data_IF_492930047648
#
_entry.id   IF_492930047648
#
_cell.length_a   1.000
_cell.length_b   1.000
_cell.length_c   1.000
_cell.angle_alpha   90.00
_cell.angle_beta   90.00
_cell.angle_gamma   90.00
#
_symmetry.space_group_name_H-M   'P 1'
#
loop_
_entity.id
_entity.type
_entity.pdbx_description
1 polymer ?
#
# COMPACT_ATOMS: atom_id res chain seq x y z
N UNK A 1 -21.17 7.68 -18.41
CA UNK A 1 -20.45 7.27 -17.23
C UNK A 1 -20.12 8.31 -16.69
N UNK A 2 -20.57 8.21 -14.88
CA UNK A 2 -20.74 9.59 -14.22
C UNK A 2 -18.96 9.59 -13.35
N UNK A 3 -18.91 10.98 -13.29
CA UNK A 3 -17.39 11.67 -12.86
C UNK A 3 -16.42 10.94 -11.87
N UNK A 4 -17.33 10.38 -10.58
CA UNK A 4 -17.19 9.51 -9.98
C UNK A 4 -16.84 7.69 -10.19
N UNK A 5 -17.33 7.45 -11.25
CA UNK A 5 -17.35 6.01 -11.82
C UNK A 5 -15.85 6.22 -12.26
N UNK A 6 -15.63 7.57 -12.89
CA UNK A 6 -14.33 7.05 -13.32
C UNK A 6 -12.87 7.66 -13.08
N UNK A 7 -12.82 8.44 -11.50
CA UNK A 7 -12.12 8.39 -10.69
C UNK A 7 -12.13 7.15 -10.19
N UNK A 8 -12.99 5.80 -10.02
CA UNK A 8 -12.76 5.16 -9.09
C UNK A 8 -12.22 4.06 -10.12
N UNK A 9 -12.40 4.28 -11.26
CA UNK A 9 -12.08 3.07 -12.27
C UNK A 9 -10.22 3.58 -12.23
N UNK A 10 -10.45 4.64 -12.80
CA UNK A 10 -8.76 5.28 -12.52
C UNK A 10 -7.18 5.02 -11.30
N UNK A 11 -8.30 5.45 -10.18
CA UNK A 11 -7.58 4.73 -8.82
C UNK A 11 -7.28 3.61 -8.43
N UNK A 12 -8.37 3.01 -9.33
CA UNK A 12 -8.06 1.01 -9.09
C UNK A 12 -6.93 0.35 -10.24
N UNK A 13 -6.79 0.92 -11.16
CA UNK A 13 -6.53 0.89 -12.58
C UNK A 13 -4.55 0.99 -12.12
N UNK A 14 -4.58 2.78 -11.56
CA UNK A 14 -3.07 2.90 -11.21
C UNK A 14 -2.70 2.25 -9.83
N UNK A 15 -3.38 2.17 -8.67
CA UNK A 15 -3.10 1.49 -8.11
C UNK A 15 -2.74 0.07 -7.84
N UNK A 16 -3.30 -0.69 -8.84
CA UNK A 16 -3.08 -2.13 -8.93
C UNK A 16 -1.63 -2.05 -10.02
N UNK A 17 -1.80 -1.20 -11.19
CA UNK A 17 -0.42 -1.35 -11.98
C UNK A 17 0.90 -0.79 -11.04
N UNK A 18 0.43 -0.03 -10.36
CA UNK A 18 2.09 0.78 -8.96
C UNK A 18 2.59 -0.59 -8.48
N UNK A 19 0.87 -1.58 -7.50
CA UNK A 19 1.63 -2.38 -6.46
C UNK A 19 2.48 -3.67 -7.41
N UNK A 20 1.82 -3.65 -8.74
CA UNK A 20 2.12 -4.76 -9.65
C UNK A 20 4.04 -4.61 -9.88
N UNK A 21 3.79 -3.50 -10.08
CA UNK A 21 5.41 -3.02 -10.37
C UNK A 21 6.10 -2.68 -8.69
N UNK A 22 5.96 -3.05 -8.06
CA UNK A 22 6.56 -3.58 -6.50
C UNK A 22 6.53 -5.00 -6.33
N UNK A 23 5.37 -5.23 -6.84
CA UNK A 23 5.92 -7.10 -6.74
C UNK A 23 6.85 -7.03 -7.19
N UNK A 24 7.44 -6.83 -8.45
CA UNK A 24 8.44 -7.68 -9.78
C UNK A 24 9.66 -7.00 -8.74
N UNK A 25 10.05 -6.34 -8.26
CA UNK A 25 11.19 -5.59 -6.96
C UNK A 25 11.54 -6.70 -6.44
N UNK A 26 10.13 -7.41 -5.95
CA UNK A 26 10.73 -8.14 -4.67
C UNK A 26 10.53 -9.71 -5.23
N UNK A 27 9.87 -10.01 -6.25
CA UNK A 27 10.14 -11.11 -7.18
C UNK A 27 11.81 -11.34 -7.34
N UNK A 28 12.38 -10.42 -7.86
CA UNK A 28 14.04 -10.00 -8.67
C UNK A 28 14.50 -9.99 -7.30
N UNK A 29 14.43 -9.65 -5.99
CA UNK A 29 15.14 -9.70 -4.98
C UNK A 29 14.69 -11.06 -4.51
N UNK A 30 14.02 -11.46 -4.57
CA UNK A 30 13.66 -12.96 -4.63
C UNK A 30 14.60 -14.37 -5.19
N UNK A 31 15.03 -14.09 -6.07
CA UNK A 31 15.73 -14.25 -7.45
C UNK A 31 17.23 -14.44 -7.02
N UNK A 32 17.58 -13.17 -6.34
CA UNK A 32 18.74 -13.18 -5.51
C UNK A 32 19.13 -13.88 -4.03
N UNK A 33 18.20 -13.85 -2.97
CA UNK A 33 18.33 -14.29 -2.15
C UNK A 33 16.80 -14.56 -1.57
N UNK A 34 16.76 -15.48 -1.23
CA UNK A 34 15.21 -16.32 -0.48
C UNK A 34 15.40 -15.70 1.06
N UNK A 35 14.68 -14.21 1.42
CA UNK A 35 14.52 -13.98 2.67
C UNK A 35 12.76 -13.67 2.76
N UNK A 36 12.83 -14.47 4.28
CA UNK A 36 11.17 -14.66 4.43
C UNK A 36 10.56 -13.29 4.58
N UNK A 37 11.38 -12.37 5.05
CA UNK A 37 10.97 -10.62 4.52
C UNK A 37 10.28 -10.34 3.27
N UNK A 38 11.26 -10.60 2.33
CA UNK A 38 10.82 -10.48 0.89
C UNK A 38 9.86 -11.03 0.61
N UNK A 39 9.60 -12.72 1.26
CA UNK A 39 8.55 -13.37 0.59
C UNK A 39 7.14 -12.84 1.01
N UNK A 40 7.02 -12.39 2.16
CA UNK A 40 6.30 -11.54 3.12
C UNK A 40 5.52 -10.20 2.20
N UNK A 41 6.35 -9.72 2.29
CA UNK A 41 5.95 -8.67 0.74
C UNK A 41 5.61 -8.65 -0.16
N UNK A 42 6.47 -9.74 -0.93
CA UNK A 42 5.74 -10.43 -2.28
C UNK A 42 4.53 -10.47 -2.28
N UNK A 43 4.13 -11.78 -1.50
CA UNK A 43 2.68 -12.55 -1.16
C UNK A 43 1.65 -11.08 -0.89
N UNK A 44 2.22 -10.17 0.14
CA UNK A 44 1.47 -9.31 0.51
C UNK A 44 1.31 -8.02 -0.76
N UNK A 45 1.92 -7.71 -1.55
CA UNK A 45 1.77 -6.92 -2.51
C UNK A 45 1.20 -7.59 -3.45
N UNK A 46 1.00 -9.19 -3.63
CA UNK A 46 0.33 -9.85 -4.43
C UNK A 46 -1.37 -9.71 -4.61
N UNK A 47 -1.06 -9.69 -3.01
CA UNK A 47 -2.99 -10.19 -2.51
C UNK A 47 -3.30 -8.54 -2.64
N UNK A 48 -2.63 -7.71 -2.72
CA UNK A 48 -3.37 -6.34 -2.83
C UNK A 48 -3.49 -6.03 -4.39
N UNK A 49 -2.43 -6.05 -4.88
CA UNK A 49 -2.60 -6.29 -6.60
C UNK A 49 -3.61 -6.86 -7.06
N UNK A 50 -4.27 -8.29 -6.29
CA UNK A 50 -5.37 -8.57 -6.71
C UNK A 50 -7.16 -8.05 -6.73
N UNK A 51 -6.37 -7.68 -4.98
CA UNK A 51 -7.66 -7.36 -4.54
C UNK A 51 -7.96 -5.53 -5.33
N UNK A 52 -6.93 -5.13 -5.32
CA UNK A 52 -7.51 -3.55 -6.71
C UNK A 52 -7.78 -4.37 -7.73
N UNK A 53 -7.11 -5.32 -8.67
CA UNK A 53 -8.00 -5.92 -9.86
C UNK A 53 -9.23 -6.30 -9.54
N UNK A 54 -9.42 -6.91 -8.68
CA UNK A 54 -11.09 -7.50 -8.60
C UNK A 54 -12.10 -6.36 -8.50
N UNK A 55 -11.49 -5.27 -7.99
CA UNK A 55 -11.95 -4.26 -7.35
C UNK A 55 -12.77 -3.30 -9.03
N UNK A 56 -11.44 -3.46 -9.76
CA UNK A 56 -11.34 -2.94 -11.44
C UNK A 56 -12.29 -4.00 -12.04
N UNK A 57 -12.29 -5.27 -12.26
CA UNK A 57 -13.07 -6.07 -13.08
C UNK A 57 -14.60 -6.13 -12.41
N UNK A 58 -15.07 -5.50 -11.14
CA UNK A 58 -16.27 -5.77 -10.38
C UNK A 58 -16.87 -4.75 -11.58
N UNK A 59 -16.05 -3.58 -11.68
CA UNK A 59 -16.63 -2.25 -12.73
C UNK A 59 -17.01 -2.26 -14.10
N UNK A 60 -16.56 -3.89 -14.82
CA UNK A 60 -16.81 -3.99 -15.57
C UNK A 60 -17.80 -5.36 -15.72
N UNK A 61 -18.25 -5.99 -14.55
CA UNK A 61 -18.79 -7.65 -14.62
C UNK A 61 -19.48 -7.40 -13.36
N UNK A 62 -20.53 -8.94 -13.65
CA UNK A 62 -21.19 -8.80 -12.27
C UNK A 62 -20.54 -9.89 -11.49
N UNK A 63 -19.65 -9.97 -11.72
CA UNK A 63 -18.53 -10.64 -10.47
C UNK A 63 -18.61 -9.82 -9.36
N UNK A 64 -19.61 -10.06 -8.19
CA UNK A 64 -18.90 -9.35 -7.47
C UNK A 64 -18.45 -9.68 -6.17
N UNK A 65 -17.68 -9.79 -5.43
CA UNK A 65 -17.48 -10.64 -4.03
C UNK A 65 -16.83 -9.39 -3.16
N UNK A 66 -17.46 -8.80 -2.66
CA UNK A 66 -17.26 -8.00 -1.99
C UNK A 66 -16.32 -8.20 -0.41
N UNK A 67 -16.72 -9.26 -0.02
CA UNK A 67 -15.70 -10.11 1.20
C UNK A 67 -14.94 -10.40 1.13
N UNK A 68 -14.68 -11.35 -0.23
CA UNK A 68 -13.79 -11.59 -0.75
C UNK A 68 -12.43 -10.68 -0.88
N UNK A 69 -12.91 -9.60 -1.50
CA UNK A 69 -11.75 -8.68 -1.92
C UNK A 69 -11.32 -8.08 -1.09
N UNK A 70 -12.19 -7.81 0.30
CA UNK A 70 -11.71 -7.07 1.72
C UNK A 70 -10.75 -7.89 2.07
N UNK A 71 -10.70 -9.68 2.32
CA UNK A 71 -9.97 -10.26 2.98
C UNK A 71 -8.60 -10.52 2.22
N UNK A 72 -8.76 -10.47 0.92
CA UNK A 72 -7.04 -10.41 0.43
C UNK A 72 -6.73 -8.99 0.18
N UNK A 73 -7.45 -7.68 0.11
CA UNK A 73 -6.59 -6.30 0.79
C UNK A 73 -6.33 -6.54 2.39
N UNK A 74 -6.70 -6.66 3.27
CA UNK A 74 -6.33 -7.09 4.82
C UNK A 74 -5.13 -7.84 4.70
N UNK A 75 -5.42 -8.83 4.44
CA UNK A 75 -4.18 -10.04 4.44
C UNK A 75 -3.51 -9.92 3.78
N UNK A 76 -2.82 -9.03 2.58
CA UNK A 76 -2.56 -8.38 2.05
C UNK A 76 -1.68 -7.11 2.74
N UNK A 77 -2.22 -6.48 3.50
CA UNK A 77 -1.62 -5.08 4.23
C UNK A 77 -0.97 -5.98 5.89
N UNK A 78 -1.85 -6.62 6.45
CA UNK A 78 -1.11 -7.37 7.70
C UNK A 78 0.28 -8.01 7.46
N UNK A 79 0.78 -9.06 5.83
CA UNK A 79 1.43 -9.76 5.55
C UNK A 79 2.90 -8.58 5.27
N UNK A 80 2.28 -7.44 4.77
CA UNK A 80 3.40 -5.97 4.53
C UNK A 80 3.86 -5.63 5.53
N UNK A 81 2.84 -5.59 7.30
CA UNK A 81 2.98 -4.90 8.80
C UNK A 81 4.27 -6.22 9.06
N UNK A 82 3.93 -7.58 9.00
CA UNK A 82 4.89 -8.51 9.77
C UNK A 82 6.35 -8.33 9.04
N UNK A 83 6.06 -8.14 7.56
CA UNK A 83 7.47 -8.29 7.09
C UNK A 83 8.30 -6.78 7.90
N UNK A 84 7.76 -5.76 8.18
CA UNK A 84 8.38 -4.46 8.63
C UNK A 84 8.65 -5.05 10.35
N UNK A 85 7.87 -5.78 11.09
CA UNK A 85 7.76 -6.19 12.17
C UNK A 85 8.89 -7.06 12.43
N UNK A 86 9.09 -8.02 11.50
CA UNK A 86 10.47 -8.19 11.78
C UNK A 86 11.53 -8.35 11.26
N UNK A 87 11.44 -7.11 11.27
CA UNK A 87 12.97 -6.17 10.60
C UNK A 87 13.77 -5.99 11.44
N UNK A 88 15.06 -5.97 11.15
CA UNK A 88 16.06 -5.90 12.20
C UNK A 88 16.31 -4.44 12.47
N UNK A 89 16.05 -3.35 11.80
CA UNK A 89 15.72 -1.92 12.06
C UNK A 89 14.55 -1.68 12.68
N UNK A 90 13.41 -2.43 12.67
CA UNK A 90 12.08 -1.69 13.06
C UNK A 90 12.20 -2.08 15.28
N UNK A 91 12.25 -0.87 15.68
CA UNK A 91 12.24 -0.79 17.16
C UNK A 91 10.58 -1.09 17.56
N UNK A 92 9.60 -0.88 17.13
CA UNK A 92 8.23 -0.66 17.02
C UNK A 92 7.48 -1.79 16.97
N UNK A 93 7.97 -3.41 17.35
CA UNK A 93 7.77 -4.61 17.63
C UNK A 93 6.07 -4.61 18.99
N UNK A 94 6.33 -3.83 19.80
CA UNK A 94 5.12 -3.34 20.43
C UNK A 94 3.86 -3.02 20.04
N UNK A 95 4.17 -2.31 18.90
CA UNK A 95 2.69 -1.78 17.62
C UNK A 95 2.24 -3.35 17.81
N UNK A 96 2.91 -4.56 17.34
CA UNK A 96 2.08 -5.72 16.78
C UNK A 96 1.13 -6.02 18.26
N UNK A 97 1.18 -5.85 19.25
CA UNK A 97 -0.50 -5.52 19.90
C UNK A 97 -1.29 -5.13 19.58
N UNK A 98 -1.31 -3.67 19.57
CA UNK A 98 -2.03 -2.67 18.52
C UNK A 98 -2.60 -3.40 17.64
N UNK A 99 -2.26 -3.95 16.78
CA UNK A 99 -1.99 -4.60 15.44
C UNK A 99 -3.28 -6.13 15.79
N UNK A 100 -2.61 -6.63 16.37
CA UNK A 100 -3.88 -8.08 17.31
C UNK A 100 -4.93 -6.94 17.61
N UNK A 101 -5.11 -5.93 18.74
CA UNK A 101 -6.34 -5.59 18.89
C UNK A 101 -7.19 -5.09 17.91
N UNK A 102 -6.53 -4.70 17.26
CA UNK A 102 -7.27 -3.76 15.66
C UNK A 102 -8.04 -4.94 15.07
N UNK A 103 -7.66 -6.31 15.08
CA UNK A 103 -8.42 -7.05 14.20
C UNK A 103 -9.66 -7.40 14.91
N UNK A 104 -10.03 -7.34 16.10
CA UNK A 104 -10.93 -7.54 17.22
C UNK A 104 -12.04 -5.95 17.59
N UNK A 105 -11.59 -5.18 17.02
CA UNK A 105 -12.28 -4.00 17.40
C UNK A 105 -12.00 -3.18 16.03
N UNK A 106 -12.22 -3.32 14.91
CA UNK A 106 -12.54 -2.92 13.95
C UNK A 106 -12.66 -3.56 12.47
N UNK A 107 -13.56 -2.85 11.95
CA UNK A 107 -14.12 -3.63 10.65
C UNK A 107 -14.44 -2.75 9.53
N UNK A 108 -14.67 -3.91 8.17
CA UNK A 108 -13.97 -3.03 7.07
C UNK A 108 -12.98 -1.81 6.93
N UNK A 109 -13.26 -0.88 6.13
CA UNK A 109 -12.52 0.14 6.00
C UNK A 109 -11.84 0.98 7.03
N UNK A 110 -12.48 0.45 8.08
CA UNK A 110 -11.71 1.35 9.92
C UNK A 110 -10.26 0.11 10.14
N UNK A 111 -10.71 -0.98 9.36
CA UNK A 111 -9.30 -2.18 9.95
C UNK A 111 -8.64 -1.77 9.01
N UNK A 112 -8.47 -1.83 7.60
CA UNK A 112 -7.72 -1.36 6.76
C UNK A 112 -7.00 0.35 6.79
N UNK A 113 -7.75 1.19 6.97
CA UNK A 113 -7.08 2.38 7.51
C UNK A 113 -5.74 2.34 8.65
N UNK A 114 -6.31 1.56 10.17
CA UNK A 114 -5.68 1.00 10.84
C UNK A 114 -4.37 0.44 10.28
N UNK A 115 -4.56 -0.86 9.34
CA UNK A 115 -3.33 -1.55 9.07
C UNK A 115 -2.88 -0.69 8.17
N UNK A 116 -2.89 0.10 7.03
CA UNK A 116 -2.06 1.24 6.85
C UNK A 116 -0.81 1.54 7.01
N UNK A 117 -2.05 2.32 8.47
CA UNK A 117 -0.96 3.40 9.35
C UNK A 117 -0.09 2.93 9.92
N UNK A 118 -0.82 1.53 10.40
CA UNK A 118 0.76 0.74 11.29
C UNK A 118 1.71 0.23 10.56
N UNK A 119 1.47 0.30 8.94
CA UNK A 119 3.25 -0.01 7.90
C UNK A 119 3.46 1.55 7.95
N UNK A 120 2.50 2.33 7.46
CA UNK A 120 3.48 3.88 7.60
C UNK A 120 3.96 4.31 8.66
N UNK A 121 3.68 4.19 9.64
CA UNK A 121 4.30 4.32 11.45
C UNK A 121 5.62 3.52 11.12
N UNK A 122 5.76 2.13 10.73
CA UNK A 122 6.68 1.35 11.00
C UNK A 122 7.86 1.49 9.87
N UNK A 123 7.44 1.96 8.73
CA UNK A 123 8.31 2.43 7.51
C UNK A 123 8.70 4.38 7.96
N UNK A 124 8.02 4.86 8.34
CA UNK A 124 8.63 5.95 8.94
C UNK A 124 9.46 5.85 10.07
N UNK A 125 9.33 5.06 11.11
CA UNK A 125 10.23 4.84 12.31
C UNK A 125 11.44 4.08 11.41
N UNK A 126 11.69 2.93 10.64
CA UNK A 126 13.00 2.56 9.73
C UNK A 126 13.79 3.66 8.83
N UNK A 127 12.95 4.33 8.39
CA UNK A 127 13.21 5.05 7.77
C UNK A 127 14.07 6.44 8.47
N UNK A 128 13.79 7.10 10.18
CA UNK A 128 14.43 7.20 10.71
C UNK A 128 15.27 7.01 11.12
N UNK A 129 15.56 5.76 11.57
CA UNK A 129 16.42 4.94 12.42
C UNK A 129 17.85 4.56 11.60
N UNK A 130 17.15 4.33 10.05
CA UNK A 130 18.36 3.88 8.86
C UNK A 130 19.02 4.97 8.22
N UNK A 131 18.32 6.24 8.15
CA UNK A 131 18.27 7.72 7.66
C UNK A 131 18.09 7.26 5.78
N UNK A 132 17.74 5.80 5.74
CA UNK A 132 16.86 5.42 4.44
C UNK A 132 15.52 6.89 3.92
N UNK A 133 16.46 8.26 3.46
CA UNK A 133 15.07 8.98 3.27
C UNK A 133 14.30 8.70 2.29
N UNK A 134 14.91 7.63 1.13
CA UNK A 134 14.34 6.93 0.33
C UNK A 134 13.15 5.80 0.35
N UNK A 135 12.80 5.82 1.85
CA UNK A 135 11.96 4.85 2.35
C UNK A 135 10.59 6.46 2.74
N UNK A 136 10.83 7.78 2.76
CA UNK A 136 9.52 8.62 2.74
C UNK A 136 8.50 8.44 2.40
N UNK A 137 8.84 8.37 0.75
CA UNK A 137 7.44 8.43 -0.11
C UNK A 137 6.92 6.67 0.08
N UNK A 138 7.41 5.84 0.39
CA UNK A 138 6.97 4.72 0.81
C UNK A 138 5.90 4.64 1.79
N UNK A 139 6.72 5.23 2.75
CA UNK A 139 5.71 5.54 4.29
C UNK A 139 4.45 6.58 3.85
N UNK A 140 5.05 7.62 3.23
CA UNK A 140 4.11 8.80 2.68
C UNK A 140 2.54 7.91 1.68
N UNK A 141 3.22 7.24 1.02
CA UNK A 141 1.60 6.38 0.18
C UNK A 141 0.97 5.36 0.99
N UNK A 142 1.55 4.95 2.20
CA UNK A 142 0.71 3.92 3.07
C UNK A 142 -0.36 5.25 3.65
N UNK A 143 0.03 6.08 4.66
CA UNK A 143 -0.60 7.42 5.21
C UNK A 143 -1.37 7.86 4.11
N UNK A 144 -1.55 7.97 2.72
CA UNK A 144 -2.44 8.27 2.32
C UNK A 144 -3.64 7.23 1.85
N UNK A 145 -2.90 6.10 1.27
CA UNK A 145 -3.77 4.96 1.81
C UNK A 145 -4.47 4.96 3.24
N UNK A 146 -4.19 5.03 4.76
CA UNK A 146 -4.92 5.37 6.10
C UNK A 146 -6.10 6.54 5.60
N UNK A 147 -5.59 7.28 4.67
CA UNK A 147 -6.72 8.53 4.76
C UNK A 147 -7.72 7.99 4.10
N UNK A 148 -7.42 7.38 2.48
CA UNK A 148 -8.35 7.12 1.67
C UNK A 148 -9.19 6.00 2.27
N UNK A 149 -8.77 4.61 2.89
CA UNK A 149 -9.81 4.40 3.70
C UNK A 149 -10.74 4.69 4.76
N UNK A 150 -10.20 5.78 5.93
CA UNK A 150 -11.24 6.83 6.24
C UNK A 150 -12.00 7.38 5.80
N UNK A 151 -11.92 7.88 4.86
CA UNK A 151 -13.24 8.71 3.85
C UNK A 151 -14.24 7.62 3.77
N UNK A 152 -13.59 6.66 2.74
CA UNK A 152 -14.30 5.22 2.51
C UNK A 152 -15.13 5.02 4.21
N UNK A 153 -15.07 4.71 5.07
CA UNK A 153 -15.64 4.55 6.13
C UNK A 153 -16.20 5.85 6.39
N UNK A 154 -16.25 7.08 6.31
CA UNK A 154 -16.93 8.55 6.74
C UNK A 154 -17.90 8.30 5.69
N UNK A 155 -17.73 7.66 4.43
CA UNK A 155 -18.86 7.57 3.52
C UNK A 155 -20.31 6.59 4.05
N UNK A 156 -19.25 5.12 4.02
CA UNK A 156 -20.49 4.02 4.02
C UNK A 156 -20.66 4.03 5.49
N UNK A 157 -20.26 4.66 6.31
CA UNK A 157 -20.70 3.97 7.81
C UNK A 157 -21.43 5.38 8.60
N UNK A 158 -20.92 6.89 7.88
CA UNK A 158 -21.32 8.37 8.55
C UNK A 158 -22.10 8.73 7.72
N UNK A 159 -22.31 8.64 6.48
CA UNK A 159 -23.02 9.21 5.31
C UNK A 159 -22.69 10.68 4.71
N UNK A 160 -21.49 10.81 4.92
CA UNK A 160 -20.78 11.95 4.64
C UNK A 160 -20.81 11.79 2.84
N UNK A 161 -21.66 11.96 2.58
CA UNK A 161 -21.70 11.55 0.81
C UNK A 161 -20.35 12.11 0.11
N UNK A 162 -20.47 11.78 -0.78
CA UNK A 162 -19.19 11.62 -2.00
C UNK A 162 -17.82 12.24 -1.37
N UNK A 163 -17.64 11.56 -0.15
CA UNK A 163 -15.91 12.08 0.80
C UNK A 163 -15.40 10.79 0.14
N UNK A 164 -15.91 9.51 -0.66
CA UNK A 164 -15.42 7.95 -0.93
C UNK A 164 -14.35 8.96 -2.05
N UNK A 165 -15.23 9.54 -3.42
CA UNK A 165 -14.19 10.35 -4.35
C UNK A 165 -12.90 10.90 -3.87
N UNK A 166 -13.09 11.74 -3.31
CA UNK A 166 -11.81 12.23 -2.12
C UNK A 166 -11.11 10.87 -1.56
N UNK A 167 -11.61 9.89 -1.27
CA UNK A 167 -10.61 8.52 -1.12
C UNK A 167 -10.19 7.79 -2.03
N UNK A 168 -10.75 8.01 -3.63
CA UNK A 168 -10.19 7.33 -4.61
C UNK A 168 -9.12 8.01 -4.86
N UNK A 169 -8.84 9.81 -5.01
CA UNK A 169 -8.05 11.04 -5.28
C UNK A 169 -6.63 10.57 -4.15
N UNK A 170 -6.74 10.63 -2.89
CA UNK A 170 -5.92 9.71 -2.04
C UNK A 170 -5.12 8.42 -2.55
N UNK A 171 -6.18 7.87 -3.06
CA UNK A 171 -5.25 6.54 -3.63
C UNK A 171 -4.60 6.52 -5.01
N UNK A 172 -4.86 7.56 -5.60
CA UNK A 172 -3.99 8.07 -7.18
C UNK A 172 -2.78 8.72 -6.39
N UNK A 173 -2.73 9.46 -5.77
CA UNK A 173 -1.89 9.95 -4.49
C UNK A 173 -0.82 9.20 -3.95
N UNK A 174 -1.35 8.01 -3.32
CA UNK A 174 -0.79 7.35 -2.68
C UNK A 174 0.23 6.10 -3.66
N UNK A 175 -0.47 6.34 -5.25
CA UNK A 175 0.11 5.21 -5.88
C UNK A 175 1.52 6.04 -6.49
N UNK A 176 1.50 7.43 -6.83
CA UNK A 176 2.22 8.40 -6.82
C UNK A 176 3.78 8.34 -6.14
N UNK A 177 3.16 8.50 -5.12
CA UNK A 177 4.23 8.60 -3.93
C UNK A 177 4.85 7.08 -3.89
N UNK A 178 4.50 5.69 -4.02
CA UNK A 178 4.77 4.79 -3.95
C UNK A 178 5.55 4.31 -5.18
N UNK A 179 5.39 5.29 -6.58
CA UNK A 179 5.57 5.32 -8.03
C UNK A 179 7.51 6.07 -7.50
N UNK A 180 7.09 7.16 -7.05
CA UNK A 180 8.45 7.79 -6.68
C UNK A 180 10.03 7.05 -5.85
N UNK A 181 9.00 6.31 -4.80
CA UNK A 181 9.67 5.00 -3.95
C UNK A 181 10.37 4.26 -4.96
N UNK A 182 9.27 3.49 -6.07
CA UNK A 182 9.71 2.47 -6.64
C UNK A 182 10.91 3.08 -7.81
N UNK A 183 11.12 4.22 -8.35
CA UNK A 183 12.15 4.56 -8.88
C UNK A 183 12.97 5.22 -8.74
N UNK A 184 12.98 5.96 -7.11
CA UNK A 184 14.11 5.98 -6.03
C UNK A 184 14.85 4.69 -6.29
N UNK A 185 14.53 3.48 -5.57
CA UNK A 185 14.79 2.42 -6.06
C UNK A 185 15.57 1.62 -6.74
N UNK A 186 14.90 2.08 -8.02
CA UNK A 186 15.41 1.08 -9.67
C UNK A 186 16.97 2.23 -9.66
N UNK A 187 16.65 3.76 -9.34
CA UNK A 187 17.81 4.63 -9.52
C UNK A 187 18.97 3.86 -8.69
N UNK A 188 18.87 3.45 -7.63
CA UNK A 188 19.67 3.09 -6.99
C UNK A 188 20.36 1.51 -7.30
N UNK A 189 19.57 1.10 -7.43
CA UNK A 189 20.10 -0.41 -7.63
C UNK A 189 20.71 -0.68 -9.62
N UNK A 190 20.21 0.20 -10.27
CA UNK A 190 20.81 0.41 -11.78
C UNK A 190 21.89 1.74 -11.92
N UNK A 191 22.39 2.00 -10.89
CA UNK A 191 23.55 3.03 -11.02
C UNK A 191 22.91 4.25 -11.34
N UNK A 192 21.63 4.54 -12.02
CA UNK A 192 21.41 5.56 -13.13
C UNK A 192 21.72 6.96 -12.81
N UNK A 193 21.20 7.40 -11.22
CA UNK A 193 22.41 8.25 -10.85
C UNK A 193 23.69 8.91 -11.26
N UNK A 194 24.67 7.61 -11.43
CA UNK A 194 25.77 8.21 -11.84
C UNK A 194 26.58 7.98 -13.45
N UNK A 195 25.28 8.12 -14.29
CA UNK A 195 25.31 7.95 -15.58
C UNK A 195 24.76 9.50 -16.31
N UNK A 196 24.23 10.15 -15.35
CA UNK A 196 23.90 11.98 -16.00
C UNK A 196 25.01 12.69 -15.21
N UNK A 197 26.18 12.97 -15.92
CA UNK A 197 27.19 14.72 -15.37
C UNK A 197 25.66 15.44 -14.57
N UNK A 198 26.28 16.32 -13.46
CA UNK A 198 25.56 17.59 -13.29
C UNK A 198 25.51 18.10 -13.99
N UNK A 199 24.54 18.44 -14.81
CA UNK A 199 24.76 19.95 -15.67
C UNK A 199 24.67 20.75 -14.88
N UNK A 200 25.84 21.67 -14.48
CA UNK A 200 26.02 22.84 -13.45
C UNK A 200 25.45 23.85 -14.26
#
# INVERSE_FOLDING_TARGET
MQVSQLIFILANFITASTLAAIIWLYIDALLLKIEIKAILRATGFILLTVSFALNLVSSFSTINEPQFTFWMHSLGLWLIFASFIIDSHSKLRFITVIAIASLLLFKSHQLLAVQTLLISINVFEIAYNTQHRDLIPFGAGFLLMTTAEFFYYLDEVKGFQNISVAGDFLYIFASIALSIWLWSYLAIRFNLAQKFPRMI
#
